data_IF_142832601824
#
_entry.id   IF_142832601824
#
_cell.length_a   1.000
_cell.length_b   1.000
_cell.length_c   1.000
_cell.angle_alpha   90.00
_cell.angle_beta   90.00
_cell.angle_gamma   90.00
#
_symmetry.space_group_name_H-M   'P 1'
#
loop_
_entity.id
_entity.type
_entity.pdbx_description
1 polymer ?
#
# COMPACT_ATOMS: atom_id res chain seq x y z
N UNK A 1 31.75 27.85 21.54
CA UNK A 1 30.66 26.68 21.55
C UNK A 1 29.71 26.55 20.34
N UNK A 2 30.27 25.56 19.20
CA UNK A 2 29.55 25.63 18.09
C UNK A 2 29.49 24.30 17.61
N UNK A 3 29.97 23.04 18.18
CA UNK A 3 29.95 21.92 17.79
C UNK A 3 29.13 20.55 18.12
N UNK A 4 27.89 21.45 18.94
CA UNK A 4 27.05 20.58 19.65
C UNK A 4 25.67 20.45 18.87
N UNK A 5 25.82 21.36 17.99
CA UNK A 5 24.57 21.44 17.05
C UNK A 5 24.21 20.34 15.87
N UNK A 6 25.75 19.59 15.62
CA UNK A 6 25.82 18.87 14.68
C UNK A 6 25.12 16.86 15.13
N UNK A 7 25.15 17.01 15.76
CA UNK A 7 25.12 15.44 16.98
C UNK A 7 23.34 15.30 16.98
N UNK A 8 22.55 16.68 16.85
CA UNK A 8 21.04 16.71 17.09
C UNK A 8 20.51 16.25 16.06
N UNK A 9 20.86 16.77 14.80
CA UNK A 9 20.44 16.73 13.51
C UNK A 9 20.72 14.96 13.33
N UNK A 10 21.54 14.23 13.34
CA UNK A 10 22.30 12.85 13.19
C UNK A 10 21.13 11.80 13.98
N UNK A 11 20.39 12.57 15.05
CA UNK A 11 19.90 11.22 15.84
C UNK A 11 18.28 11.37 15.63
N UNK A 12 17.66 12.60 14.97
CA UNK A 12 16.24 12.79 14.24
C UNK A 12 16.66 12.19 13.11
N UNK A 13 17.64 11.97 12.42
CA UNK A 13 17.61 10.47 10.98
C UNK A 13 17.52 9.71 11.23
N UNK A 14 17.52 8.85 12.33
CA UNK A 14 17.37 7.45 12.95
C UNK A 14 16.03 6.92 13.17
N UNK A 15 15.27 8.05 13.64
CA UNK A 15 13.72 7.76 13.81
C UNK A 15 12.87 7.77 12.34
N UNK A 16 13.43 7.58 11.16
CA UNK A 16 12.87 7.69 9.82
C UNK A 16 12.06 5.61 9.77
N UNK A 17 10.95 5.05 11.05
CA UNK A 17 10.66 3.65 10.67
C UNK A 17 10.80 3.13 9.08
N UNK A 18 11.72 2.72 8.64
CA UNK A 18 11.72 2.32 7.79
C UNK A 18 10.52 1.27 7.38
N UNK A 19 9.57 1.80 6.59
CA UNK A 19 8.56 0.95 5.93
C UNK A 19 9.54 0.33 4.91
N UNK A 20 10.23 -1.33 5.50
CA UNK A 20 10.76 -1.91 4.35
C UNK A 20 9.30 -2.16 3.77
N UNK A 21 9.64 -1.95 2.37
CA UNK A 21 8.94 -3.14 1.38
C UNK A 21 9.47 -4.40 0.91
N UNK A 22 9.33 -5.17 0.45
CA UNK A 22 9.99 -6.12 -0.58
C UNK A 22 9.31 -6.62 -1.66
N UNK A 23 10.21 -6.85 -2.79
CA UNK A 23 9.64 -7.15 -3.94
C UNK A 23 9.69 -8.61 -3.77
N UNK A 24 8.22 -9.37 -3.96
CA UNK A 24 8.45 -10.58 -3.84
C UNK A 24 7.30 -10.54 -5.77
N UNK A 25 7.90 -12.00 -6.00
CA UNK A 25 7.50 -12.80 -7.01
C UNK A 25 6.51 -14.36 -6.89
N UNK A 26 5.73 -14.19 -6.96
CA UNK A 26 4.77 -15.26 -6.97
C UNK A 26 4.09 -16.18 -8.26
N UNK A 27 4.09 -17.44 -7.80
CA UNK A 27 3.72 -18.14 -9.03
C UNK A 27 2.06 -18.75 -8.43
N UNK A 28 1.75 -18.80 -9.07
CA UNK A 28 0.15 -19.96 -8.80
C UNK A 28 -0.02 -21.20 -9.57
N UNK A 29 0.45 -21.97 -9.51
CA UNK A 29 0.82 -23.38 -9.68
C UNK A 29 -0.37 -23.78 -10.39
N UNK A 30 -1.62 -23.54 -9.81
CA UNK A 30 -3.24 -23.64 -10.45
C UNK A 30 -3.45 -23.45 -11.38
N UNK A 31 -3.09 -22.08 -12.02
CA UNK A 31 -3.54 -21.34 -12.81
C UNK A 31 -2.75 -20.62 -13.70
N UNK A 32 -1.35 -20.97 -13.39
CA UNK A 32 0.03 -20.31 -14.15
C UNK A 32 -0.19 -19.05 -13.88
N UNK A 33 -0.99 -18.45 -13.37
CA UNK A 33 -0.71 -16.60 -12.71
C UNK A 33 0.60 -16.48 -12.19
N UNK A 34 1.13 -15.47 -12.55
CA UNK A 34 2.53 -14.62 -11.93
C UNK A 34 2.02 -13.27 -11.38
N UNK A 35 2.85 -12.91 -10.49
CA UNK A 35 2.34 -11.83 -9.39
C UNK A 35 3.99 -11.23 -9.64
N UNK A 36 4.04 -9.93 -9.32
CA UNK A 36 4.67 -9.57 -9.01
C UNK A 36 4.35 -8.33 -7.65
N UNK A 37 5.14 -8.53 -6.50
CA UNK A 37 4.35 -7.51 -5.70
C UNK A 37 4.93 -6.87 -4.73
N UNK A 38 5.32 -5.25 -4.23
CA UNK A 38 5.39 -4.78 -3.21
C UNK A 38 5.05 -4.59 -2.45
N UNK A 39 5.16 -5.56 -1.02
CA UNK A 39 4.77 -5.67 0.09
C UNK A 39 5.18 -4.96 1.59
N UNK A 40 4.36 -3.84 1.95
CA UNK A 40 4.79 -3.17 2.81
C UNK A 40 3.91 -4.11 3.90
N UNK A 41 4.81 -3.92 5.03
CA UNK A 41 4.39 -4.41 6.51
C UNK A 41 4.93 -3.14 7.41
N UNK A 42 3.80 -2.83 8.37
CA UNK A 42 4.08 -1.98 9.19
C UNK A 42 4.22 -2.47 10.65
N UNK A 43 4.97 -2.24 11.54
CA UNK A 43 5.10 -2.63 13.01
C UNK A 43 4.46 -1.80 13.66
N UNK A 44 3.66 -0.73 13.09
CA UNK A 44 2.84 0.35 14.43
C UNK A 44 1.61 0.16 14.21
N UNK A 45 0.58 -0.52 15.10
CA UNK A 45 -0.18 -1.09 15.52
C UNK A 45 -1.42 0.65 15.06
N UNK A 46 -0.74 1.76 14.73
CA UNK A 46 -1.91 3.01 14.42
C UNK A 46 -2.02 2.51 12.80
N UNK A 47 -0.98 2.14 12.20
CA UNK A 47 -1.08 2.53 10.97
C UNK A 47 -2.03 0.91 10.02
N UNK A 48 -1.66 0.52 8.94
CA UNK A 48 -1.95 -0.67 8.52
C UNK A 48 -1.25 -2.06 8.57
N UNK A 49 -1.27 -2.86 8.82
CA UNK A 49 -0.80 -3.96 8.95
C UNK A 49 -0.08 -4.79 7.63
N UNK A 50 -0.93 -4.36 6.98
CA UNK A 50 0.24 -4.82 5.36
C UNK A 50 -0.90 -3.55 3.76
N UNK A 51 -0.23 -3.30 3.12
CA UNK A 51 -0.56 -2.78 1.93
C UNK A 51 0.46 -3.63 1.27
N UNK A 52 -0.27 -3.56 -0.20
CA UNK A 52 0.23 -4.87 -1.38
C UNK A 52 -0.38 -4.09 -2.60
N UNK A 53 0.92 -3.45 -3.79
CA UNK A 53 0.99 -3.15 -4.83
C UNK A 53 0.87 -4.64 -5.57
N UNK A 54 0.41 -4.73 -6.37
CA UNK A 54 0.25 -6.07 -7.19
C UNK A 54 0.50 -5.76 -8.63
N UNK A 55 1.26 -6.31 -9.50
CA UNK A 55 1.41 -6.32 -10.86
C UNK A 55 0.77 -7.80 -11.12
N UNK A 56 -0.02 -8.27 -11.80
CA UNK A 56 -0.08 -9.71 -13.01
C UNK A 56 0.68 -9.29 -13.80
N UNK A 57 1.77 -10.16 -13.77
CA UNK A 57 2.61 -10.60 -14.75
C UNK A 57 2.33 -11.24 -16.47
N UNK A 58 0.90 -12.07 -16.05
CA UNK A 58 0.71 -13.03 -17.02
C UNK A 58 -0.53 -12.64 -17.99
N UNK A 59 -1.02 -11.25 -17.16
CA UNK A 59 -2.48 -10.53 -18.47
C UNK A 59 -1.65 -9.82 -19.75
N UNK A 60 -2.75 -9.68 -20.38
CA UNK A 60 -2.34 -8.67 -20.97
C UNK A 60 -3.98 -8.29 -21.90
N UNK A 61 -4.22 -6.77 -21.55
CA UNK A 61 -3.37 -5.61 -20.81
C UNK A 61 -3.05 -6.20 -19.72
N UNK A 62 -1.17 -5.66 -18.80
CA UNK A 62 -1.37 -5.79 -17.50
C UNK A 62 -2.46 -5.04 -16.69
N UNK A 63 -2.71 -6.14 -15.62
CA UNK A 63 -3.89 -5.86 -14.54
C UNK A 63 -2.87 -5.17 -12.87
N UNK A 64 -3.34 -4.17 -12.56
CA UNK A 64 -2.99 -4.01 -10.64
C UNK A 64 -3.97 -3.93 -10.16
N UNK A 65 -3.16 -4.17 -8.67
CA UNK A 65 -3.93 -4.44 -7.60
C UNK A 65 -3.74 -3.65 -6.96
N UNK A 66 -4.42 -2.71 -5.55
CA UNK A 66 -4.24 -2.59 -4.09
C UNK A 66 -4.66 -3.35 -3.77
N UNK A 67 -3.89 -3.67 -2.62
CA UNK A 67 -4.76 -4.66 -1.12
C UNK A 67 -4.24 -3.84 -0.30
N UNK A 68 -4.77 -3.96 0.79
CA UNK A 68 -4.79 -3.41 2.32
C UNK A 68 -5.36 -4.21 3.13
N UNK A 69 -4.70 -4.12 4.19
CA UNK A 69 -5.50 -4.82 5.32
C UNK A 69 -4.78 -4.45 6.71
N UNK A 70 -5.83 -4.93 7.83
CA UNK A 70 -5.39 -4.63 9.05
C UNK A 70 -6.11 -5.20 9.88
N UNK A 71 -5.61 -6.15 11.13
CA UNK A 71 -5.66 -7.13 12.06
C UNK A 71 -5.48 -6.04 13.41
N UNK A 72 -7.16 -6.04 14.24
CA UNK A 72 -6.77 -5.74 15.42
C UNK A 72 -7.93 -5.70 16.06
N UNK A 73 -8.25 -5.47 17.89
CA UNK A 73 -8.93 -6.47 18.92
C UNK A 73 -9.93 -5.06 18.95
N UNK A 74 -9.59 -4.41 18.43
CA UNK A 74 -10.81 -3.41 18.42
C UNK A 74 -11.51 -2.93 16.96
N UNK A 75 -12.85 -2.49 16.91
CA UNK A 75 -13.55 -2.92 15.72
C UNK A 75 -13.04 -1.93 14.87
N UNK A 76 -12.60 -2.35 13.32
CA UNK A 76 -11.69 -1.51 12.72
C UNK A 76 -12.82 -2.71 11.14
N UNK A 77 -13.16 -1.92 10.12
CA UNK A 77 -13.91 -1.99 8.99
C UNK A 77 -13.71 -1.12 8.06
N UNK A 78 -13.07 -2.01 7.24
CA UNK A 78 -12.88 -0.77 5.81
C UNK A 78 -14.16 -0.63 4.96
N UNK A 79 -14.82 0.47 4.63
CA UNK A 79 -15.78 0.88 3.46
C UNK A 79 -15.64 -0.06 2.69
N UNK A 80 -16.39 -0.66 1.77
CA UNK A 80 -16.86 -1.06 0.71
C UNK A 80 -17.42 -0.06 -0.33
N UNK A 81 -17.13 0.63 -0.57
CA UNK A 81 -17.01 1.88 -1.42
C UNK A 81 -15.86 2.11 -2.39
N UNK A 82 -15.10 3.00 -2.22
CA UNK A 82 -14.02 3.41 -2.78
C UNK A 82 -12.31 3.55 -1.67
N UNK A 83 -11.62 3.70 -2.50
CA UNK A 83 -10.22 4.24 -1.68
C UNK A 83 -10.17 5.34 -3.06
N UNK A 84 -9.65 6.86 -2.25
CA UNK A 84 -9.14 7.72 -2.63
C UNK A 84 -7.41 7.98 -2.81
N UNK A 85 -7.32 8.05 -4.03
CA UNK A 85 -5.99 8.29 -4.12
C UNK A 85 -5.67 9.18 -4.78
N UNK A 86 -4.46 10.05 -4.32
CA UNK A 86 -4.17 11.47 -4.54
C UNK A 86 -2.31 11.41 -4.89
N UNK A 87 -1.95 11.64 -6.06
CA UNK A 87 -0.93 11.89 -6.78
C UNK A 87 -0.42 13.12 -7.04
N UNK A 88 0.62 13.60 -6.57
CA UNK A 88 1.18 15.08 -6.75
C UNK A 88 0.24 16.04 -6.69
N UNK A 89 0.24 16.76 -7.78
CA UNK A 89 -0.92 17.74 -7.70
C UNK A 89 -1.81 17.40 -8.83
N UNK A 90 -2.05 15.68 -8.98
CA UNK A 90 -3.08 15.72 -9.81
C UNK A 90 -4.51 15.57 -8.96
N UNK A 91 -5.82 15.79 -9.62
CA UNK A 91 -6.85 15.83 -8.90
C UNK A 91 -7.07 14.33 -8.14
N UNK A 92 -7.62 14.18 -6.82
CA UNK A 92 -8.28 13.01 -6.28
C UNK A 92 -9.03 12.38 -7.46
N UNK A 93 -8.85 11.08 -7.47
CA UNK A 93 -9.51 10.17 -7.66
C UNK A 93 -9.97 8.82 -6.91
N UNK A 94 -11.54 8.67 -7.01
CA UNK A 94 -11.73 7.21 -6.35
C UNK A 94 -11.06 5.94 -7.41
N UNK A 95 -10.70 5.20 -6.36
CA UNK A 95 -11.36 3.89 -6.80
C UNK A 95 -11.78 2.91 -6.40
N UNK A 96 -12.87 1.85 -7.23
CA UNK A 96 -13.91 1.33 -6.94
C UNK A 96 -13.45 0.20 -6.06
N UNK A 97 -13.67 -0.16 -4.73
CA UNK A 97 -13.27 -1.57 -3.97
C UNK A 97 -13.77 -3.09 -4.72
N UNK A 98 -13.25 -3.62 -5.32
CA UNK A 98 -12.99 -4.97 -5.72
C UNK A 98 -13.84 -6.02 -4.69
N UNK A 99 -13.25 -5.77 -3.77
CA UNK A 99 -13.19 -6.85 -2.77
C UNK A 99 -13.09 -6.40 -0.92
N UNK A 100 -14.18 -6.82 -0.38
CA UNK A 100 -13.75 -5.77 1.23
C UNK A 100 -14.65 -7.41 1.81
N UNK A 101 -13.24 -7.88 2.38
CA UNK A 101 -13.93 -8.68 3.80
C UNK A 101 -13.38 -8.44 5.42
N UNK A 102 -14.18 -9.53 6.24
CA UNK A 102 -13.83 -9.26 7.65
C UNK A 102 -13.95 -10.92 7.64
N UNK A 103 -13.21 -11.28 8.74
CA UNK A 103 -12.73 -12.31 9.23
C UNK A 103 -12.09 -12.36 10.66
N UNK A 104 -13.00 -13.01 11.66
CA UNK A 104 -12.64 -13.27 13.19
C UNK A 104 -11.61 -14.01 12.96
N UNK A 105 -10.11 -13.81 13.84
CA UNK A 105 -9.42 -14.74 14.04
C UNK A 105 -9.38 -15.80 14.41
N UNK A 106 -8.88 -16.96 15.25
CA UNK A 106 -9.42 -17.62 16.12
C UNK A 106 -9.16 -17.40 17.38
N UNK A 107 -7.87 -16.13 17.49
CA UNK A 107 -7.51 -15.66 18.47
C UNK A 107 -8.74 -14.41 19.07
N UNK A 108 -9.39 -14.22 18.34
CA UNK A 108 -10.13 -13.31 18.94
C UNK A 108 -10.22 -12.15 17.95
N UNK A 109 -8.81 -11.18 17.30
CA UNK A 109 -9.01 -10.52 16.82
C UNK A 109 -9.86 -10.71 15.08
N UNK A 110 -10.23 -9.10 14.75
CA UNK A 110 -10.84 -8.87 13.39
C UNK A 110 -9.57 -8.92 12.50
N UNK A 111 -9.59 -9.70 11.02
CA UNK A 111 -8.73 -9.02 10.16
C UNK A 111 -9.74 -8.81 9.05
N UNK A 112 -9.53 -7.90 9.04
CA UNK A 112 -10.39 -6.68 7.67
C UNK A 112 -9.01 -6.72 6.52
N UNK A 113 -10.17 -6.65 5.22
CA UNK A 113 -9.42 -6.66 3.89
C UNK A 113 -10.05 -5.93 2.83
N UNK A 114 -9.10 -5.56 2.25
CA UNK A 114 -9.83 -4.42 0.63
C UNK A 114 -8.98 -5.37 -0.36
N UNK A 115 -9.71 -5.16 -1.61
CA UNK A 115 -8.97 -4.93 -2.98
C UNK A 115 -9.10 -3.96 -3.43
N UNK A 116 -8.65 -2.88 -4.44
CA UNK A 116 -9.20 -2.59 -5.34
C UNK A 116 -7.78 -2.16 -6.60
N UNK A 117 -8.97 -2.46 -7.79
CA UNK A 117 -8.11 -2.57 -9.14
C UNK A 117 -7.62 -1.75 -9.62
N UNK A 118 -6.68 -0.94 -9.84
CA UNK A 118 -6.23 -0.12 -10.77
C UNK A 118 -6.02 0.33 -12.07
N UNK A 119 -6.11 1.30 -12.50
CA UNK A 119 -6.40 1.38 -14.29
C UNK A 119 -5.39 1.56 -14.78
N UNK A 120 -4.77 1.40 -15.99
CA UNK A 120 -3.85 1.80 -16.53
C UNK A 120 -3.14 3.89 -16.51
N UNK A 121 -4.44 4.33 -16.51
CA UNK A 121 -4.39 5.79 -16.45
C UNK A 121 -4.24 6.05 -14.75
N UNK A 122 -3.85 5.55 -14.16
CA UNK A 122 -3.45 5.53 -13.02
C UNK A 122 -2.37 4.78 -12.73
N UNK A 123 -1.96 3.38 -13.28
CA UNK A 123 -0.17 3.47 -13.56
C UNK A 123 0.67 4.57 -14.40
N UNK A 124 -0.08 5.31 -15.04
CA UNK A 124 0.96 5.92 -15.75
C UNK A 124 1.21 7.33 -14.83
N UNK A 125 0.29 7.86 -14.21
CA UNK A 125 0.22 8.50 -13.36
C UNK A 125 1.88 7.77 -12.17
N UNK A 126 1.35 6.44 -11.55
CA UNK A 126 2.60 6.39 -10.31
C UNK A 126 3.56 6.53 -11.02
N UNK A 127 4.11 5.88 -12.03
CA UNK A 127 5.24 6.12 -12.63
C UNK A 127 5.91 7.42 -12.84
N UNK A 128 5.57 8.75 -12.89
CA UNK A 128 5.95 9.72 -12.54
C UNK A 128 6.14 10.57 -11.36
N UNK A 129 5.37 10.03 -10.59
CA UNK A 129 4.48 10.43 -8.84
C UNK A 129 5.87 10.71 -8.09
N UNK A 130 6.47 11.57 -7.90
CA UNK A 130 6.86 12.25 -6.51
C UNK A 130 6.13 11.86 -4.79
N UNK A 131 4.97 12.03 -5.38
CA UNK A 131 4.43 11.79 -3.67
C UNK A 131 3.06 10.86 -3.84
N UNK A 132 2.49 9.73 -3.22
CA UNK A 132 1.33 9.42 -3.31
C UNK A 132 0.66 9.36 -2.42
N UNK A 133 -1.03 9.91 -1.58
CA UNK A 133 -1.74 9.68 -0.11
C UNK A 133 -2.57 8.63 -0.88
N UNK A 134 -2.77 7.95 0.19
CA UNK A 134 -3.92 6.84 -0.15
C UNK A 134 -5.33 7.36 1.01
N UNK A 135 -6.05 7.01 0.74
CA UNK A 135 -7.21 7.28 1.59
C UNK A 135 -8.17 6.23 2.13
N UNK A 136 -8.19 5.65 2.80
CA UNK A 136 -9.37 4.18 3.00
C UNK A 136 -10.14 4.59 4.01
N UNK A 137 -11.65 4.98 3.41
CA UNK A 137 -12.68 4.84 4.32
C UNK A 137 -13.08 3.91 5.15
N UNK A 138 -13.63 4.35 6.24
CA UNK A 138 -13.82 3.15 7.25
C UNK A 138 -15.09 3.37 7.98
N UNK A 139 -15.67 2.57 8.78
CA UNK A 139 -16.88 2.60 9.42
C UNK A 139 -16.85 3.61 10.13
N UNK A 140 -15.95 4.03 10.64
CA UNK A 140 -16.07 5.14 11.67
C UNK A 140 -15.17 6.30 11.31
N UNK A 141 -15.15 6.92 9.84
CA UNK A 141 -14.42 7.94 9.57
C UNK A 141 -13.37 7.29 8.53
N UNK A 142 -12.15 7.69 7.99
CA UNK A 142 -11.33 7.06 7.38
C UNK A 142 -9.82 7.44 7.61
N UNK A 143 -9.06 6.71 7.22
CA UNK A 143 -7.64 6.03 7.66
C UNK A 143 -6.78 6.88 6.63
N UNK A 144 -5.55 7.79 6.62
CA UNK A 144 -4.86 8.49 5.56
C UNK A 144 -3.58 7.67 5.74
N UNK A 145 -3.13 7.56 4.32
CA UNK A 145 -1.43 6.53 4.46
C UNK A 145 -0.92 7.62 3.12
N UNK A 146 0.35 8.30 3.56
CA UNK A 146 1.32 8.81 2.91
C UNK A 146 2.23 7.64 2.48
N UNK A 147 2.67 7.35 1.61
CA UNK A 147 3.58 6.91 0.95
C UNK A 147 5.36 7.14 1.01
N UNK A 148 5.57 6.33 1.81
CA UNK A 148 7.23 6.89 2.00
C UNK A 148 7.91 6.50 0.25
N UNK A 149 8.77 6.84 0.02
CA UNK A 149 9.54 7.36 -1.10
C UNK A 149 10.17 6.24 -1.20
N UNK A 150 10.76 5.38 -0.15
CA UNK A 150 11.32 4.20 -0.92
C UNK A 150 10.06 2.97 -1.63
N UNK A 151 8.62 2.94 -0.40
CA UNK A 151 8.14 2.32 -1.19
C UNK A 151 7.41 2.55 -2.52
N UNK A 152 7.29 4.07 -2.84
CA UNK A 152 7.16 4.54 -3.46
C UNK A 152 8.02 4.25 -5.02
N UNK A 153 9.58 4.10 -4.41
CA UNK A 153 10.32 3.60 -5.84
C UNK A 153 10.24 2.18 -6.13
N UNK A 154 9.66 1.28 -4.66
CA UNK A 154 9.36 -0.22 -5.27
C UNK A 154 8.52 -0.59 -6.09
N UNK A 155 7.12 0.92 -5.74
CA UNK A 155 6.19 0.62 -7.06
C UNK A 155 6.31 0.71 -8.44
N UNK A 156 7.43 1.69 -8.34
CA UNK A 156 7.87 1.67 -10.14
C UNK A 156 9.02 0.54 -10.42
N UNK A 157 9.67 0.09 -9.80
CA UNK A 157 10.18 -1.52 -10.23
C UNK A 157 9.26 -2.07 -10.27
N UNK A 158 8.07 -2.54 -9.33
CA UNK A 158 7.16 -3.19 -9.81
C UNK A 158 6.33 -2.99 -11.23
N UNK A 159 6.27 -2.14 -11.83
CA UNK A 159 5.50 -1.25 -12.95
C UNK A 159 6.51 -1.93 -14.21
N UNK A 160 7.88 -1.15 -14.30
CA UNK A 160 8.51 -1.58 -14.51
C UNK A 160 9.42 -2.87 -15.06
N UNK A 161 9.06 -3.69 -14.39
CA UNK A 161 9.47 -5.17 -14.23
C UNK A 161 8.99 -5.80 -15.23
N UNK A 162 9.92 -6.37 -15.75
CA UNK A 162 9.75 -7.43 -16.89
C UNK A 162 9.24 -8.84 -16.21
N UNK A 163 8.61 -9.65 -16.91
CA UNK A 163 8.24 -10.92 -16.30
C UNK A 163 9.31 -11.48 -16.11
#
# INVERSE_FOLDING_TARGET
>A
MKKIILILVSIMLLGIGQASAEITRGEDTFTGGATINSVISTPNPADLDGLVFRKFANTDPKEYELWANRITSKSFLFSNTAIEIKIDSYPTEEIAIKKNGLITLADGRQYSHITAPLTSGDIEKIKMAKRIALKFPTAVGSYVYILPDAVLAEWKEVIAAEK
#
